data_IF_333282948184
#
_entry.id   IF_333282948184
#
_cell.length_a   1.000
_cell.length_b   1.000
_cell.length_c   1.000
_cell.angle_alpha   90.00
_cell.angle_beta   90.00
_cell.angle_gamma   90.00
#
_symmetry.space_group_name_H-M   'P 1'
#
loop_
_entity.id
_entity.type
_entity.pdbx_description
1 polymer ?
#
# COMPACT_ATOMS: atom_id res chain seq x y z
N UNK A 1 -15.55 1.57 -2.54
CA UNK A 1 -14.53 1.04 -1.65
C UNK A 1 -13.55 0.56 -2.02
N UNK A 2 -12.14 0.77 -1.86
CA UNK A 2 -10.75 1.31 -2.86
C UNK A 2 -9.85 0.37 -1.78
N UNK A 3 -9.22 -0.87 -2.19
CA UNK A 3 -8.21 -1.65 -1.72
C UNK A 3 -7.38 -1.67 -2.20
N UNK A 4 -6.17 -1.90 -1.80
CA UNK A 4 -4.81 -2.37 -2.62
C UNK A 4 -3.93 -2.94 -2.39
N UNK A 5 -3.42 -3.70 -2.38
CA UNK A 5 -2.57 -4.51 -2.19
C UNK A 5 -0.93 -4.67 -3.01
N UNK A 6 -0.12 -4.68 -1.72
CA UNK A 6 1.19 -5.12 -1.67
C UNK A 6 1.84 -6.36 -1.02
N UNK A 7 1.71 -7.54 -2.04
CA UNK A 7 2.69 -8.51 -1.80
C UNK A 7 3.95 -8.87 -1.63
N UNK A 8 4.77 -8.77 -0.56
CA UNK A 8 5.76 -9.21 0.10
C UNK A 8 5.93 -10.90 0.21
N UNK A 9 6.36 -11.60 -1.00
CA UNK A 9 6.15 -12.57 -0.33
C UNK A 9 5.29 -13.89 0.51
N UNK A 10 5.48 -13.78 1.71
CA UNK A 10 4.28 -14.71 2.80
C UNK A 10 3.47 -12.84 3.01
N UNK A 11 3.94 -12.00 3.22
CA UNK A 11 3.16 -11.14 3.77
C UNK A 11 2.73 -10.25 2.89
N UNK A 12 1.55 -9.97 3.39
CA UNK A 12 0.09 -9.46 2.21
C UNK A 12 -0.26 -8.68 3.19
N UNK A 13 0.47 -7.10 2.40
CA UNK A 13 -0.33 -5.59 2.75
C UNK A 13 -1.71 -5.17 2.13
N UNK A 14 -2.82 -4.78 2.55
CA UNK A 14 -3.51 -3.76 2.14
C UNK A 14 -4.12 -3.04 2.94
N UNK A 15 -3.96 -1.96 1.91
CA UNK A 15 -4.56 -0.53 2.37
C UNK A 15 -5.64 0.18 1.56
N UNK A 16 -6.45 1.30 2.35
CA UNK A 16 -7.34 1.58 1.38
C UNK A 16 -8.01 2.14 1.61
N UNK A 17 -9.07 2.31 1.21
CA UNK A 17 -10.44 3.35 1.74
C UNK A 17 -11.88 2.75 1.87
N UNK A 18 -12.45 3.18 2.74
CA UNK A 18 -13.91 2.28 2.59
C UNK A 18 -15.05 3.90 3.47
N UNK A 19 -16.18 3.97 3.42
CA UNK A 19 -17.24 4.91 3.69
C UNK A 19 -17.91 4.23 5.33
N UNK A 20 -17.43 3.17 5.85
CA UNK A 20 -17.49 2.67 6.83
C UNK A 20 -16.67 2.94 7.82
N UNK A 21 -14.99 1.88 7.23
CA UNK A 21 -13.61 1.92 8.03
C UNK A 21 -13.04 3.11 7.97
N UNK A 22 -13.29 4.24 7.23
CA UNK A 22 -12.20 5.45 6.58
C UNK A 22 -11.11 4.62 6.00
N UNK A 23 -10.19 5.68 6.22
CA UNK A 23 -8.46 4.76 5.73
C UNK A 23 -8.25 3.33 6.92
N UNK A 24 -8.11 2.68 5.76
CA UNK A 24 -7.18 1.30 6.85
C UNK A 24 -6.04 0.89 5.99
N UNK A 25 -5.53 -0.13 7.20
CA UNK A 25 -4.41 -0.50 7.24
C UNK A 25 -4.80 -2.05 7.72
N UNK A 26 -4.15 -3.16 7.11
CA UNK A 26 -4.61 -4.66 7.22
C UNK A 26 -3.20 -5.42 6.94
N UNK A 27 -2.37 -5.88 7.75
CA UNK A 27 -1.21 -7.21 7.33
C UNK A 27 -1.55 -7.88 7.84
N UNK A 28 -1.29 -9.20 6.64
CA UNK A 28 -1.15 -10.57 7.26
C UNK A 28 0.13 -10.68 6.81
N UNK A 29 0.55 -12.48 7.64
CA UNK A 29 2.01 -12.69 7.41
C UNK A 29 1.58 -14.26 7.65
N UNK A 30 1.19 -15.12 6.21
CA UNK A 30 1.22 -16.43 6.85
C UNK A 30 1.98 -17.51 6.93
N UNK A 31 3.04 -16.78 7.41
CA UNK A 31 4.25 -17.94 8.35
C UNK A 31 3.36 -18.16 9.82
N UNK A 32 2.69 -17.16 10.12
CA UNK A 32 2.13 -16.84 11.70
C UNK A 32 0.53 -17.68 11.35
N UNK A 33 0.23 -18.53 10.67
CA UNK A 33 -0.99 -18.83 10.56
C UNK A 33 -0.63 -20.41 10.86
N UNK A 34 -1.70 -20.59 11.46
CA UNK A 34 -1.92 -22.11 11.90
C UNK A 34 -1.87 -23.30 10.69
N UNK A 35 -0.99 -24.27 10.97
CA UNK A 35 -0.44 -24.79 9.70
C UNK A 35 -0.55 -26.35 10.31
N UNK A 36 -1.79 -27.15 9.24
CA UNK A 36 -1.64 -28.92 9.29
C UNK A 36 -0.95 -29.34 9.26
N UNK A 37 0.76 -28.89 8.28
CA UNK A 37 1.65 -29.47 8.46
C UNK A 37 2.85 -29.13 9.25
N UNK A 38 2.63 -28.17 10.41
CA UNK A 38 3.29 -27.60 11.24
C UNK A 38 2.82 -28.51 12.74
N UNK A 39 4.01 -28.61 13.80
CA UNK A 39 3.55 -29.57 14.68
C UNK A 39 2.73 -28.85 15.57
N UNK A 40 1.97 -29.21 16.88
CA UNK A 40 1.40 -28.49 17.73
C UNK A 40 1.98 -27.52 18.66
N UNK A 41 3.35 -27.61 18.50
CA UNK A 41 3.69 -26.91 19.08
C UNK A 41 4.03 -25.25 18.82
N UNK A 42 4.32 -25.52 17.49
CA UNK A 42 4.63 -24.55 16.53
C UNK A 42 3.35 -23.17 16.45
N UNK A 43 2.31 -24.13 16.45
CA UNK A 43 0.86 -23.74 16.18
C UNK A 43 0.33 -22.83 17.31
N UNK A 44 0.80 -23.11 18.94
CA UNK A 44 1.01 -22.76 19.92
C UNK A 44 1.85 -21.54 20.23
N UNK A 45 3.13 -21.71 19.89
CA UNK A 45 3.89 -20.43 19.37
C UNK A 45 3.16 -19.22 18.70
N UNK A 46 2.97 -19.46 17.34
CA UNK A 46 2.27 -18.78 16.34
C UNK A 46 1.03 -18.27 16.93
N UNK A 47 0.59 -19.22 17.82
CA UNK A 47 -1.11 -18.72 18.01
C UNK A 47 -0.61 -17.59 19.52
N UNK A 48 0.55 -18.09 20.22
CA UNK A 48 0.44 -16.66 21.14
C UNK A 48 1.11 -15.75 20.65
N UNK A 49 1.48 -15.88 19.95
CA UNK A 49 2.86 -14.25 19.21
C UNK A 49 1.87 -13.33 18.89
N UNK A 50 0.95 -14.05 18.28
CA UNK A 50 -0.13 -12.72 16.76
C UNK A 50 -1.20 -13.01 17.81
N UNK A 51 -1.74 -13.61 19.62
CA UNK A 51 -2.61 -13.52 19.67
C UNK A 51 -3.76 -14.09 19.59
N UNK A 52 -3.71 -14.90 18.57
CA UNK A 52 -4.93 -15.07 18.02
C UNK A 52 -4.73 -14.67 16.28
N UNK A 53 -4.35 -13.73 16.21
CA UNK A 53 -4.74 -13.03 14.99
C UNK A 53 -3.35 -12.72 14.10
N UNK A 54 -3.14 -13.42 12.93
CA UNK A 54 -2.05 -13.23 12.51
C UNK A 54 -2.00 -12.04 11.42
N UNK A 55 -2.60 -11.10 12.08
CA UNK A 55 -3.04 -9.65 11.34
C UNK A 55 -2.69 -8.55 12.54
N UNK A 56 -2.49 -7.86 11.45
CA UNK A 56 -1.98 -6.22 12.38
C UNK A 56 -2.95 -5.21 11.22
N UNK A 57 -4.53 -5.35 11.92
CA UNK A 57 -4.82 -4.66 11.59
C UNK A 57 -5.82 -2.76 12.17
N UNK A 58 -5.25 -2.04 11.47
CA UNK A 58 -5.54 -0.53 11.67
C UNK A 58 -6.42 0.70 10.72
N UNK A 59 -7.50 1.15 11.52
CA UNK A 59 -8.46 2.04 10.62
C UNK A 59 -8.63 3.20 11.47
N UNK A 60 -9.12 4.31 10.74
CA UNK A 60 -9.88 5.60 11.53
C UNK A 60 -11.26 5.93 12.05
N UNK A 61 -12.09 5.52 11.16
CA UNK A 61 -13.77 5.45 11.24
C UNK A 61 -13.54 5.03 12.86
N UNK A 62 -14.68 4.72 13.09
CA UNK A 62 -15.45 4.15 14.91
C UNK A 62 -15.45 2.93 14.40
N UNK A 63 -15.85 2.80 13.32
CA UNK A 63 -16.45 1.37 13.05
C UNK A 63 -15.77 0.28 12.11
N UNK A 64 -15.64 -1.14 12.29
CA UNK A 64 -14.66 -2.15 11.47
C UNK A 64 -14.20 -3.04 12.75
N UNK A 65 -13.49 -3.78 11.88
CA UNK A 65 -12.33 -4.40 12.51
C UNK A 65 -10.91 -3.82 12.64
N UNK A 66 -10.22 -4.55 13.36
CA UNK A 66 -8.55 -3.88 14.26
C UNK A 66 -8.47 -2.82 14.92
N UNK A 67 -7.66 -2.30 15.09
CA UNK A 67 -7.55 -1.36 16.04
C UNK A 67 -7.83 0.45 15.56
N UNK A 68 -8.48 1.54 16.36
CA UNK A 68 -8.58 2.54 15.77
C UNK A 68 -7.55 3.67 16.22
N UNK A 69 -7.12 3.96 15.37
CA UNK A 69 -6.03 5.18 15.17
C UNK A 69 -5.98 6.56 14.85
N UNK A 70 -5.60 7.35 15.30
CA UNK A 70 -5.76 8.75 14.08
C UNK A 70 -5.26 8.47 12.73
N UNK A 71 -5.66 9.47 12.05
CA UNK A 71 -4.91 9.16 10.36
C UNK A 71 -3.67 9.67 10.77
N UNK A 72 -2.97 10.66 11.30
CA UNK A 72 -1.29 10.54 11.16
C UNK A 72 -0.59 9.53 11.32
N UNK A 73 -1.17 8.79 12.33
CA UNK A 73 -0.29 7.58 13.10
C UNK A 73 -0.47 6.32 11.85
N UNK A 74 -1.95 6.09 11.22
CA UNK A 74 -2.30 5.15 10.11
C UNK A 74 -0.97 5.16 9.24
N UNK A 75 -0.97 7.03 8.96
CA UNK A 75 0.11 7.26 7.81
C UNK A 75 1.53 6.85 7.79
N UNK A 76 1.95 6.57 9.16
CA UNK A 76 3.39 6.35 9.47
C UNK A 76 3.30 4.99 9.53
N UNK A 77 2.63 3.89 9.62
CA UNK A 77 2.71 2.74 8.87
C UNK A 77 2.43 2.56 7.73
N UNK A 78 1.24 3.29 7.13
CA UNK A 78 1.51 2.91 5.79
C UNK A 78 2.86 3.19 4.85
N UNK A 79 3.82 4.33 5.60
CA UNK A 79 5.00 4.79 4.99
C UNK A 79 5.54 3.75 5.41
N UNK A 80 6.13 3.23 6.90
CA UNK A 80 6.92 2.21 7.08
C UNK A 80 6.63 0.77 5.98
N UNK A 81 4.79 0.50 5.63
CA UNK A 81 5.11 -0.52 5.06
C UNK A 81 5.26 -0.14 3.35
N UNK A 82 5.70 0.87 2.83
CA UNK A 82 5.99 0.96 1.71
C UNK A 82 4.87 1.53 0.62
N UNK A 83 3.63 1.75 1.23
CA UNK A 83 2.55 2.43 0.55
C UNK A 83 3.19 3.80 -0.25
N UNK A 84 2.33 3.77 -1.38
CA UNK A 84 3.50 5.07 -2.19
C UNK A 84 2.83 6.40 -1.85
N UNK A 85 3.95 7.13 -1.12
CA UNK A 85 3.97 9.03 -1.23
C UNK A 85 2.96 9.64 -1.63
N UNK A 86 2.14 9.34 -2.88
CA UNK A 86 1.00 10.09 -3.57
C UNK A 86 -0.04 9.44 -3.06
N UNK A 87 -0.32 8.15 -2.46
CA UNK A 87 -1.76 7.81 -2.12
C UNK A 87 -1.69 8.23 -0.20
N UNK A 88 -0.26 8.90 0.43
CA UNK A 88 -0.41 9.24 1.60
C UNK A 88 -0.42 10.66 1.63
N UNK A 89 -0.36 11.35 0.71
CA UNK A 89 -0.83 12.95 0.62
C UNK A 89 -1.75 12.55 -0.14
N UNK A 90 -2.72 12.15 -0.96
CA UNK A 90 -4.05 12.04 -1.06
C UNK A 90 -4.81 12.14 0.04
N UNK A 91 -4.58 11.29 1.35
CA UNK A 91 -5.20 10.47 2.19
C UNK A 91 -5.06 11.66 3.56
N UNK A 92 -4.06 12.28 3.60
CA UNK A 92 -3.89 13.89 3.72
C UNK A 92 -4.67 14.84 3.77
N UNK A 93 -5.02 14.76 2.70
CA UNK A 93 -6.03 16.09 1.92
C UNK A 93 -6.96 15.33 2.42
N UNK A 94 -7.51 14.34 2.53
CA UNK A 94 -8.84 13.76 3.03
C UNK A 94 -9.60 13.16 1.53
N UNK A 95 -8.68 13.05 0.80
CA UNK A 95 -9.39 12.96 -0.96
C UNK A 95 -8.91 11.03 -1.38
N UNK A 96 -10.06 10.60 -1.93
CA UNK A 96 -10.68 9.99 -2.33
C UNK A 96 -9.03 8.68 -3.26
N UNK A 97 -8.58 7.55 -2.47
CA UNK A 97 -7.69 6.94 -3.01
C UNK A 97 -8.13 6.53 -4.46
N UNK A 98 -7.13 6.54 -5.52
CA UNK A 98 -7.59 5.30 -7.00
C UNK A 98 -6.22 4.28 -7.02
N UNK A 99 -7.23 3.55 -7.19
CA UNK A 99 -6.38 2.11 -7.91
C UNK A 99 -5.44 2.63 -9.14
N UNK A 100 -3.65 2.62 -9.12
CA UNK A 100 -2.79 3.12 -9.88
C UNK A 100 -3.18 2.02 -11.16
N UNK A 101 -3.91 0.74 -11.10
CA UNK A 101 -3.84 0.38 -12.54
C UNK A 101 -4.90 0.89 -13.39
N UNK A 102 -5.58 2.00 -13.08
CA UNK A 102 -6.41 2.52 -14.27
C UNK A 102 -5.81 3.96 -14.04
N UNK A 103 -4.20 4.48 -14.14
CA UNK A 103 -3.76 5.78 -14.50
C UNK A 103 -2.66 5.29 -15.49
N UNK A 104 -3.22 3.99 -16.00
CA UNK A 104 -2.28 4.06 -17.77
C UNK A 104 -2.97 4.95 -18.93
N UNK A 105 -4.29 5.20 -18.18
CA UNK A 105 -5.07 5.55 -19.80
C UNK A 105 -5.99 6.61 -20.01
N UNK A 106 -5.50 8.22 -19.19
CA UNK A 106 -6.23 9.35 -19.11
C UNK A 106 -5.17 10.07 -19.62
N UNK A 107 -4.05 10.00 -19.93
CA UNK A 107 -3.29 11.24 -20.59
C UNK A 107 -3.15 10.88 -22.35
N UNK A 108 -4.01 11.03 -22.90
CA UNK A 108 -3.97 11.27 -24.41
C UNK A 108 -5.51 12.31 -24.68
N UNK A 109 -5.75 13.83 -24.49
CA UNK A 109 -7.07 14.84 -24.67
C UNK A 109 -6.99 14.85 -23.29
N UNK A 110 -5.79 16.63 -22.84
CA UNK A 110 -6.40 17.84 -23.28
C UNK A 110 -5.57 18.62 -23.38
N UNK A 111 -4.69 18.60 -24.44
CA UNK A 111 -4.12 19.61 -24.66
C UNK A 111 -4.91 20.92 -26.31
N UNK A 112 -5.64 21.75 -25.54
CA UNK A 112 -6.18 22.34 -26.43
C UNK A 112 -7.86 23.27 -25.87
N UNK A 113 -6.69 24.51 -25.04
CA UNK A 113 -8.40 25.80 -25.04
C UNK A 113 -7.11 26.77 -24.37
N UNK A 114 -7.26 28.24 -25.26
CA UNK A 114 -6.36 28.77 -24.83
C UNK A 114 -6.86 30.28 -24.19
N UNK A 115 -6.23 30.82 -23.12
CA UNK A 115 -5.85 32.23 -23.29
C UNK A 115 -6.80 32.59 -22.09
N UNK A 116 -6.39 33.46 -21.22
CA UNK A 116 -7.00 34.83 -20.34
C UNK A 116 -5.92 35.37 -19.52
N UNK A 117 -4.46 35.58 -20.03
CA UNK A 117 -4.25 37.17 -19.40
C UNK A 117 -5.14 37.84 -17.96
N UNK A 118 -4.45 38.08 -16.84
CA UNK A 118 -5.11 38.97 -16.52
C UNK A 118 -3.84 39.56 -15.28
N UNK A 119 -3.15 40.50 -15.48
CA UNK A 119 -2.22 41.39 -14.68
C UNK A 119 -3.22 41.70 -13.34
N UNK A 120 -1.77 41.67 -11.72
CA UNK A 120 -2.00 42.54 -11.40
C UNK A 120 -1.21 43.02 -10.20
N UNK A 121 -0.50 43.94 -9.77
CA UNK A 121 0.88 44.23 -9.41
C UNK A 121 0.47 44.87 -8.29
N UNK A 122 0.77 44.31 -7.09
CA UNK A 122 1.73 45.49 -6.05
C UNK A 122 2.40 44.86 -4.85
N UNK A 123 3.51 45.25 -4.34
CA UNK A 123 4.88 45.43 -3.56
C UNK A 123 4.12 45.62 -2.20
N UNK A 124 4.85 44.74 -1.07
CA UNK A 124 5.50 45.32 -0.16
C UNK A 124 6.88 44.38 0.78
N UNK A 125 7.70 45.09 0.59
CA UNK A 125 8.94 44.82 1.43
C UNK A 125 8.79 44.82 2.83
N UNK A 126 9.77 43.89 3.57
CA UNK A 126 10.20 44.21 4.56
C UNK A 126 11.32 43.23 4.44
N UNK A 127 12.44 43.73 5.73
CA UNK A 127 14.08 43.45 5.53
C UNK A 127 14.46 42.89 6.56
N UNK A 128 15.63 42.21 6.86
CA UNK A 128 16.65 42.10 7.96
C UNK A 128 16.10 40.91 8.79
N UNK A 129 17.15 39.58 9.01
CA UNK A 129 18.66 39.78 8.94
C UNK A 129 19.06 38.19 9.50
N UNK A 130 20.61 37.50 8.96
CA UNK A 130 21.30 37.56 9.42
C UNK A 130 21.24 36.26 10.40
N UNK A 131 22.31 35.55 10.49
CA UNK A 131 22.83 34.49 11.33
C UNK A 131 23.22 33.58 10.43
N UNK A 132 24.99 33.05 10.86
CA UNK A 132 25.55 31.85 10.19
C UNK A 132 25.36 30.35 9.87
N UNK A 133 25.87 29.78 8.73
CA UNK A 133 26.28 28.23 8.87
C UNK A 133 26.68 27.56 9.80
N UNK A 134 26.55 26.59 9.88
CA UNK A 134 27.31 25.23 9.08
C UNK A 134 27.03 24.17 8.40
N UNK A 135 27.78 23.68 6.94
CA UNK A 135 27.21 22.71 6.33
C UNK A 135 27.62 21.22 7.01
N UNK A 136 26.68 20.70 6.64
CA UNK A 136 27.21 18.94 6.88
C UNK A 136 26.85 18.61 5.11
N UNK A 137 28.02 17.57 4.74
CA UNK A 137 27.88 16.93 3.74
C UNK A 137 27.38 15.51 3.62
N UNK A 138 26.26 15.27 3.62
CA UNK A 138 25.76 14.16 3.30
C UNK A 138 24.72 13.76 1.63
N UNK A 139 25.21 13.52 1.07
CA UNK A 139 25.35 13.19 -0.77
C UNK A 139 25.56 11.63 -0.59
N UNK A 140 25.01 10.90 0.02
CA UNK A 140 25.29 9.07 -0.08
C UNK A 140 23.97 8.67 0.08
N UNK A 141 22.51 8.99 0.70
CA UNK A 141 21.55 8.08 0.80
C UNK A 141 20.50 7.67 -0.08
N UNK A 142 20.76 8.93 -1.05
CA UNK A 142 19.36 8.63 -1.68
C UNK A 142 19.72 7.73 -3.09
N UNK A 143 21.07 7.23 -3.59
CA UNK A 143 21.12 6.40 -4.70
C UNK A 143 20.87 5.01 -3.79
N UNK A 144 20.75 4.78 -2.57
CA UNK A 144 20.19 3.44 -1.90
C UNK A 144 18.74 3.10 -1.80
N UNK A 145 17.95 4.55 -1.51
CA UNK A 145 16.58 4.05 -1.85
C UNK A 145 16.00 4.02 -3.40
N UNK A 146 16.75 4.71 -4.19
CA UNK A 146 16.16 4.58 -5.44
C UNK A 146 16.21 3.45 -6.26
N UNK A 147 17.61 2.36 -5.85
CA UNK A 147 17.82 1.37 -6.17
C UNK A 147 16.82 -0.39 -5.65
N UNK A 148 16.56 0.67 -4.36
CA UNK A 148 15.06 -0.65 -3.84
C UNK A 148 13.92 -0.33 -4.45
N UNK A 149 13.86 0.86 -4.87
CA UNK A 149 12.29 1.17 -5.76
C UNK A 149 11.76 0.22 -6.90
N UNK A 150 13.25 -0.02 -7.67
CA UNK A 150 13.08 -0.52 -9.73
C UNK A 150 13.11 -2.09 -9.12
N UNK A 151 13.95 -2.67 -7.61
CA UNK A 151 13.65 -4.41 -7.55
C UNK A 151 12.32 -4.69 -7.01
N UNK A 152 11.97 -3.63 -6.07
CA UNK A 152 10.65 -4.13 -5.57
C UNK A 152 9.64 -3.79 -7.27
N UNK A 153 9.56 -2.64 -7.84
CA UNK A 153 8.66 -3.61 -8.94
C UNK A 153 8.58 -4.55 -9.76
N UNK A 154 10.16 -5.10 -9.32
CA UNK A 154 10.24 -6.50 -10.45
C UNK A 154 9.18 -7.54 -9.70
N UNK A 155 9.53 -7.61 -8.46
CA UNK A 155 8.75 -8.47 -7.10
C UNK A 155 7.43 -8.05 -7.47
N UNK A 156 6.54 -6.97 -7.41
CA UNK A 156 5.36 -6.60 -7.88
C UNK A 156 4.52 -7.08 -9.14
N UNK A 157 5.18 -7.21 -10.64
CA UNK A 157 5.44 -8.14 -11.66
C UNK A 157 5.06 -9.68 -11.77
N UNK A 158 5.61 -10.22 -10.44
CA UNK A 158 5.60 -11.65 -10.17
C UNK A 158 4.55 -12.22 -9.92
N UNK A 159 3.76 -11.65 -8.85
CA UNK A 159 2.77 -12.02 -8.00
C UNK A 159 1.34 -11.43 -8.76
N UNK A 160 1.11 -10.80 -9.91
CA UNK A 160 0.61 -11.26 -10.70
C UNK A 160 0.27 -12.21 -11.66
N UNK A 161 1.53 -12.86 -11.74
CA UNK A 161 1.50 -14.28 -12.59
C UNK A 161 1.03 -15.44 -11.79
N UNK A 162 0.48 -15.44 -10.85
CA UNK A 162 0.09 -16.31 -9.48
C UNK A 162 -1.43 -17.03 -9.15
N UNK A 163 -1.92 -15.58 -9.97
CA UNK A 163 -3.57 -15.65 -9.90
C UNK A 163 -4.22 -16.40 -11.19
N UNK A 164 -3.05 -16.90 -12.20
CA UNK A 164 -3.60 -17.76 -13.19
C UNK A 164 -3.91 -19.16 -12.93
N UNK A 165 -5.53 -20.02 -12.97
CA UNK A 165 -4.91 -21.27 -12.42
C UNK A 165 -4.45 -22.05 -14.08
N UNK A 166 -3.50 -23.11 -13.76
CA UNK A 166 -2.94 -24.06 -14.65
C UNK A 166 -4.13 -24.18 -15.73
N UNK A 167 -4.08 -23.73 -17.07
CA UNK A 167 -5.06 -24.01 -18.26
C UNK A 167 -4.69 -25.57 -18.98
N UNK A 168 -5.70 -26.37 -18.31
CA UNK A 168 -5.47 -28.06 -18.53
C UNK A 168 -5.20 -29.23 -17.59
N UNK A 169 -6.49 -29.41 -16.43
CA UNK A 169 -6.51 -30.90 -16.03
C UNK A 169 -7.98 -31.02 -16.83
N UNK A 170 -7.59 -31.39 -17.62
CA UNK A 170 -9.33 -32.17 -18.32
C UNK A 170 -9.75 -33.73 -17.21
N UNK A 171 -10.44 -33.59 -16.64
CA UNK A 171 -10.79 -34.47 -15.69
C UNK A 171 -11.40 -35.78 -16.76
N UNK A 172 -11.29 -37.02 -17.15
CA UNK A 172 -11.51 -38.08 -17.41
C UNK A 172 -12.37 -38.61 -16.52
N UNK A 173 -14.11 -38.23 -16.72
CA UNK A 173 -14.97 -38.86 -16.48
C UNK A 173 -14.79 -40.42 -16.38
N UNK A 174 -14.96 -41.58 -15.17
CA UNK A 174 -14.96 -42.94 -15.04
C UNK A 174 -16.28 -43.36 -15.26
N UNK A 175 -16.80 -43.76 -16.31
CA UNK A 175 -17.85 -44.56 -16.50
C UNK A 175 -18.28 -46.06 -15.70
N UNK A 176 -19.11 -45.61 -14.68
CA UNK A 176 -19.49 -46.99 -13.50
C UNK A 176 -20.27 -47.92 -14.37
N UNK A 177 -19.08 -48.98 -14.26
CA UNK A 177 -20.09 -50.47 -14.61
C UNK A 177 -20.95 -51.10 -14.10
N UNK A 178 -22.28 -51.40 -14.50
CA UNK A 178 -23.40 -52.27 -14.08
C UNK A 178 -23.42 -53.38 -14.28
N UNK A 179 -23.84 -54.29 -13.46
CA UNK A 179 -23.60 -55.58 -13.40
C UNK A 179 -24.91 -55.71 -13.40
#
# INVERSE_FOLDING_TARGET
MVRIEICEGKITIAYGQDHVTGYFLSISDERLWDSADASDEANAIAFKVTNGAGYFDLRTAPMGFGHRVELNTLLEYWKRYGVPDLHIQRAQRGEDLEDPVNVGNSNQQDANKGSKKKKNKKKKKAKAAHEDLPSTSGTDSFLAIRLSYQDRQRVLAACKRRQTPPRGCRMRSATTGRR
#
